data_IF_912037265874
#
_entry.id   IF_912037265874
#
_cell.length_a   1.000
_cell.length_b   1.000
_cell.length_c   1.000
_cell.angle_alpha   90.00
_cell.angle_beta   90.00
_cell.angle_gamma   90.00
#
_symmetry.space_group_name_H-M   'P 1'
#
loop_
_entity.id
_entity.type
_entity.pdbx_description
1 polymer ?
#
# COMPACT_ATOMS: atom_id res chain seq x y z
N UNK A 1 -14.58 -16.69 -8.32
CA UNK A 1 -13.98 -16.15 -7.20
C UNK A 1 -14.58 -15.29 -6.48
N UNK A 2 -15.41 -15.13 -4.80
CA UNK A 2 -15.52 -14.13 -4.35
C UNK A 2 -14.51 -13.00 -4.12
N UNK A 3 -14.79 -11.73 -3.90
CA UNK A 3 -13.84 -11.02 -3.41
C UNK A 3 -13.19 -11.16 -2.18
N UNK A 4 -14.32 -11.31 -1.04
CA UNK A 4 -13.66 -11.85 0.05
C UNK A 4 -12.42 -13.02 0.05
N UNK A 5 -12.78 -14.04 -0.97
CA UNK A 5 -11.94 -15.56 -0.62
C UNK A 5 -10.85 -14.60 -1.19
N UNK A 6 -10.67 -13.61 -2.56
CA UNK A 6 -9.69 -13.17 -2.91
C UNK A 6 -8.55 -12.31 -1.40
N UNK A 7 -9.30 -11.59 -1.47
CA UNK A 7 -8.49 -10.97 0.05
C UNK A 7 -8.00 -12.01 1.11
N UNK A 8 -8.46 -12.43 1.41
CA UNK A 8 -7.77 -13.89 2.29
C UNK A 8 -6.69 -14.73 1.84
N UNK A 9 -7.21 -14.92 0.51
CA UNK A 9 -6.01 -15.44 -0.46
C UNK A 9 -4.78 -14.74 -0.28
N UNK A 10 -4.72 -13.24 -0.53
CA UNK A 10 -3.31 -12.79 -0.07
C UNK A 10 -3.26 -12.25 1.05
N UNK A 11 -3.60 -12.72 2.53
CA UNK A 11 -3.21 -12.66 3.98
C UNK A 11 -3.90 -11.20 4.15
N UNK A 12 -4.70 -10.29 3.11
CA UNK A 12 -5.22 -9.06 2.81
C UNK A 12 -6.02 -9.36 4.64
N UNK A 13 -6.00 -9.67 5.54
CA UNK A 13 -6.89 -10.18 6.87
C UNK A 13 -7.34 -8.95 7.74
N UNK A 14 -6.70 -7.83 7.70
CA UNK A 14 -6.99 -6.70 8.70
C UNK A 14 -8.13 -6.18 8.39
N UNK A 15 -8.72 -6.55 6.72
CA UNK A 15 -10.02 -6.03 6.14
C UNK A 15 -11.00 -6.41 6.51
N UNK A 16 -12.14 -5.12 6.93
CA UNK A 16 -13.66 -5.26 7.02
C UNK A 16 -14.05 -4.90 5.82
N UNK A 17 -14.62 -5.72 5.56
CA UNK A 17 -15.61 -5.98 4.35
C UNK A 17 -16.77 -5.50 4.61
N UNK A 18 -18.20 -4.87 3.91
CA UNK A 18 -19.62 -4.58 4.07
C UNK A 18 -20.40 -5.85 3.39
N UNK A 19 -21.51 -6.28 3.98
CA UNK A 19 -22.31 -7.35 3.55
C UNK A 19 -22.30 -7.21 2.03
N UNK A 20 -22.42 -5.90 0.96
CA UNK A 20 -22.63 -5.98 -0.79
C UNK A 20 -21.10 -6.37 -1.36
N UNK A 21 -20.30 -6.54 -0.47
CA UNK A 21 -19.05 -6.55 -1.03
C UNK A 21 -18.69 -8.07 -1.00
N UNK A 22 -18.91 -8.87 -0.40
CA UNK A 22 -18.92 -10.73 0.16
C UNK A 22 -18.98 -11.30 -1.29
N UNK A 23 -20.50 -10.39 -2.00
CA UNK A 23 -21.27 -11.41 -2.71
C UNK A 23 -20.50 -11.13 -3.84
N UNK A 24 -19.88 -9.81 -4.71
CA UNK A 24 -19.12 -9.45 -6.21
C UNK A 24 -18.33 -10.83 -6.24
N UNK A 25 -18.65 -11.17 -7.77
CA UNK A 25 -17.33 -11.85 -8.48
C UNK A 25 -16.37 -11.03 -8.96
N UNK A 26 -15.24 -11.76 -8.86
CA UNK A 26 -13.75 -11.00 -8.80
C UNK A 26 -13.25 -11.72 -10.19
N UNK A 27 -13.04 -10.87 -11.29
CA UNK A 27 -12.85 -10.73 -12.52
C UNK A 27 -12.24 -9.66 -12.79
N UNK A 28 -10.73 -9.82 -13.03
CA UNK A 28 -9.83 -8.23 -13.16
C UNK A 28 -10.53 -7.85 -14.88
N UNK A 29 -10.70 -7.02 -15.36
CA UNK A 29 -10.65 -6.61 -16.50
C UNK A 29 -9.27 -6.16 -17.21
N UNK A 30 -9.08 -5.70 -18.39
CA UNK A 30 -7.61 -4.92 -19.02
C UNK A 30 -7.70 -3.71 -18.32
N UNK A 31 -8.53 -2.47 -17.83
CA UNK A 31 -8.42 -1.38 -16.89
C UNK A 31 -8.18 -1.71 -15.64
N UNK A 32 -8.34 -2.84 -15.02
CA UNK A 32 -7.82 -3.09 -13.67
C UNK A 32 -6.74 -3.63 -13.77
N UNK A 33 -5.85 -4.71 -15.04
CA UNK A 33 -4.81 -4.98 -14.96
C UNK A 33 -3.63 -3.65 -15.45
N UNK A 34 -4.26 -2.57 -16.17
CA UNK A 34 -3.33 -1.24 -16.65
C UNK A 34 -3.57 -0.81 -15.58
N UNK A 35 -4.60 -0.33 -14.17
CA UNK A 35 -4.55 0.33 -12.75
C UNK A 35 -3.72 0.00 -12.04
N UNK A 36 -3.91 -1.39 -11.85
CA UNK A 36 -2.84 -1.88 -11.07
C UNK A 36 -1.28 -2.26 -11.38
N UNK A 37 -1.39 -2.15 -12.34
CA UNK A 37 0.37 -2.23 -13.34
C UNK A 37 0.91 -0.70 -13.34
N UNK A 38 0.22 0.44 -12.96
CA UNK A 38 0.33 1.67 -12.96
C UNK A 38 0.44 2.43 -11.12
N UNK A 39 0.00 1.52 -10.18
CA UNK A 39 -0.10 1.54 -8.68
C UNK A 39 0.93 0.60 -8.73
N UNK A 40 1.54 -0.76 -9.09
CA UNK A 40 2.26 -1.56 -8.76
C UNK A 40 4.12 -0.67 -8.97
N UNK A 41 3.62 -0.23 -10.48
CA UNK A 41 5.51 0.25 -10.47
C UNK A 41 5.32 1.28 -9.51
N UNK A 42 4.72 2.27 -9.30
CA UNK A 42 5.13 3.28 -8.37
C UNK A 42 5.06 2.51 -6.39
N UNK A 43 4.73 1.51 -6.33
CA UNK A 43 5.14 0.88 -5.06
C UNK A 43 6.71 -0.29 -5.41
N UNK A 44 6.64 -0.32 -6.27
CA UNK A 44 8.33 -1.28 -6.59
C UNK A 44 9.02 -0.33 -6.38
N UNK A 45 9.28 1.10 -6.94
CA UNK A 45 10.50 2.16 -6.93
C UNK A 45 10.17 3.14 -6.30
N UNK A 46 9.52 3.15 -4.98
CA UNK A 46 9.79 3.94 -4.10
C UNK A 46 9.99 3.53 -2.56
N UNK A 47 10.99 4.88 -2.23
CA UNK A 47 12.03 4.42 -0.96
C UNK A 47 10.89 3.96 0.07
N UNK A 48 9.68 4.27 -0.12
CA UNK A 48 8.80 3.84 1.70
C UNK A 48 8.64 2.60 1.52
N UNK A 49 8.45 2.27 0.35
CA UNK A 49 8.42 0.79 -0.15
C UNK A 49 9.54 -0.48 0.41
N UNK A 50 10.83 0.33 0.33
CA UNK A 50 12.06 -0.31 0.74
C UNK A 50 12.29 0.07 2.23
N UNK A 51 12.83 -0.94 2.80
CA UNK A 51 13.29 -1.02 4.20
C UNK A 51 14.92 -0.03 4.17
N UNK A 52 14.66 0.94 4.65
CA UNK A 52 16.04 1.79 4.27
C UNK A 52 16.78 1.24 6.36
N UNK A 53 17.76 1.49 6.50
CA UNK A 53 18.87 1.43 7.92
C UNK A 53 18.15 2.31 8.56
N UNK A 54 17.97 1.53 9.67
CA UNK A 54 17.20 2.68 11.07
C UNK A 54 18.00 3.84 10.92
N UNK A 55 19.20 4.54 10.52
CA UNK A 55 19.92 5.37 10.38
C UNK A 55 19.75 6.27 9.69
N UNK A 56 19.07 5.99 8.16
CA UNK A 56 19.05 6.52 7.29
C UNK A 56 17.56 6.95 6.40
N UNK A 57 17.56 8.00 6.27
CA UNK A 57 16.41 8.91 6.14
C UNK A 57 15.36 9.62 7.31
N UNK A 58 14.52 10.26 6.92
CA UNK A 58 13.70 11.18 7.95
C UNK A 58 12.18 10.89 7.90
N UNK A 59 12.07 10.95 9.13
CA UNK A 59 10.90 10.46 9.28
C UNK A 59 9.38 10.79 8.24
N UNK A 60 9.80 12.54 8.39
CA UNK A 60 8.86 13.27 7.95
C UNK A 60 8.88 13.13 6.27
N UNK A 61 9.88 12.57 5.85
CA UNK A 61 10.03 12.82 4.52
C UNK A 61 9.12 11.15 3.69
N UNK A 62 9.52 10.11 4.94
CA UNK A 62 8.88 9.12 5.05
C UNK A 62 7.17 8.63 5.10
N UNK A 63 6.97 9.65 6.23
CA UNK A 63 5.30 10.20 5.97
C UNK A 63 4.70 10.67 5.02
N UNK A 64 5.78 11.69 4.35
CA UNK A 64 4.80 12.48 3.14
C UNK A 64 4.97 11.79 1.65
N UNK A 65 5.75 10.49 1.70
CA UNK A 65 5.88 9.58 1.20
C UNK A 65 4.46 8.32 1.08
N UNK A 66 4.77 8.02 2.35
CA UNK A 66 3.31 6.87 2.67
C UNK A 66 2.05 7.77 2.15
N UNK A 67 2.08 9.22 2.51
CA UNK A 67 0.74 10.20 2.90
C UNK A 67 0.58 10.28 0.67
N UNK A 68 1.59 10.00 0.14
CA UNK A 68 1.52 10.88 -1.30
C UNK A 68 0.49 9.72 -2.15
N UNK A 69 0.59 8.20 -1.32
CA UNK A 69 -0.07 7.16 -2.45
C UNK A 69 -2.02 7.30 -2.40
N UNK A 70 -1.93 8.37 -1.39
CA UNK A 70 -3.60 8.66 -1.98
C UNK A 70 -3.78 9.66 -3.30
N UNK A 71 -2.81 10.48 -3.50
CA UNK A 71 -2.67 11.50 -4.80
C UNK A 71 -2.09 10.70 -6.04
N UNK A 72 -1.21 9.50 -6.04
CA UNK A 72 -1.17 8.37 -6.94
C UNK A 72 -2.29 7.67 -7.24
N UNK A 73 -2.86 7.14 -6.66
CA UNK A 73 -3.88 6.26 -6.90
C UNK A 73 -5.49 7.19 -7.33
N UNK A 74 -5.53 7.97 -6.56
CA UNK A 74 -6.94 8.94 -7.02
C UNK A 74 -6.29 9.33 -9.09
N UNK A 75 -5.26 9.66 -9.23
CA UNK A 75 -4.65 10.20 -10.20
C UNK A 75 -4.95 9.22 -10.92
N UNK A 76 -4.46 7.88 -10.70
CA UNK A 76 -5.16 6.40 -11.33
C UNK A 76 -6.28 6.23 -11.63
N UNK A 77 -7.42 6.17 -10.27
CA UNK A 77 -8.59 6.15 -10.49
C UNK A 77 -9.18 6.77 -11.82
N UNK A 78 -9.01 8.25 -11.69
CA UNK A 78 -9.41 9.31 -12.52
C UNK A 78 -9.13 9.29 -13.89
N UNK A 79 -8.20 8.78 -14.36
CA UNK A 79 -7.75 8.27 -15.66
C UNK A 79 -8.22 6.86 -16.02
N UNK A 80 -8.15 6.54 -15.45
CA UNK A 80 -9.03 5.07 -15.47
C UNK A 80 -10.32 4.89 -15.62
N UNK A 81 -11.04 5.66 -14.68
CA UNK A 81 -12.04 6.16 -14.77
C UNK A 81 -13.42 4.60 -14.23
N UNK A 82 -14.32 4.72 -14.67
CA UNK A 82 -15.07 3.29 -14.43
C UNK A 82 -15.07 2.16 -14.72
N UNK A 83 -14.30 1.85 -15.49
CA UNK A 83 -13.81 0.56 -16.07
C UNK A 83 -12.84 -0.59 -15.24
N UNK A 84 -12.44 0.33 -14.41
CA UNK A 84 -11.09 -0.66 -13.35
C UNK A 84 -11.70 -0.69 -12.09
N UNK A 85 -13.04 -1.26 -11.94
CA UNK A 85 -13.99 -1.58 -10.88
C UNK A 85 -12.99 -2.82 -9.93
N UNK A 86 -12.75 -3.26 -10.46
CA UNK A 86 -12.07 -4.55 -9.27
C UNK A 86 -10.80 -4.05 -8.70
N UNK A 87 -9.92 -3.25 -9.48
CA UNK A 87 -8.29 -2.51 -8.97
C UNK A 87 -9.43 -1.69 -7.76
N UNK A 88 -10.07 -0.43 -8.27
CA UNK A 88 -10.98 0.46 -7.37
C UNK A 88 -11.38 -0.45 -6.10
N UNK A 89 -11.98 -0.84 -6.01
CA UNK A 89 -12.07 -2.27 -5.00
C UNK A 89 -11.44 -2.27 -4.21
N UNK A 90 -10.53 -2.84 -4.63
CA UNK A 90 -9.14 -2.72 -4.03
C UNK A 90 -8.09 -2.02 -3.47
N UNK A 91 -7.96 -0.80 -4.15
CA UNK A 91 -7.40 0.52 -3.93
C UNK A 91 -7.66 1.14 -3.25
N UNK A 92 -9.24 1.33 -2.78
CA UNK A 92 -9.52 2.26 -1.75
C UNK A 92 -9.63 1.08 -0.61
N UNK A 93 -10.03 0.28 -0.77
CA UNK A 93 -9.91 -0.50 0.84
C UNK A 93 -8.58 -0.34 1.20
N UNK A 94 -7.81 -0.78 1.00
CA UNK A 94 -6.08 -0.69 0.83
C UNK A 94 -6.04 0.77 1.29
N UNK A 95 -6.47 1.78 0.62
CA UNK A 95 -5.81 3.39 1.03
C UNK A 95 -6.50 3.38 2.69
N UNK A 96 -8.01 3.14 2.99
CA UNK A 96 -8.58 3.78 3.92
C UNK A 96 -8.47 2.69 5.19
N UNK A 97 -8.01 1.43 4.83
CA UNK A 97 -8.21 0.49 5.71
C UNK A 97 -6.67 0.30 6.41
N UNK A 98 -5.60 0.61 5.74
CA UNK A 98 -4.24 0.43 5.89
C UNK A 98 -3.23 1.08 5.98
N UNK A 99 -3.77 2.25 5.06
CA UNK A 99 -2.88 3.15 5.12
C UNK A 99 -3.38 4.79 5.59
N UNK A 100 -4.82 4.80 5.55
CA UNK A 100 -5.49 5.84 6.40
C UNK A 100 -5.02 6.23 7.88
N UNK A 101 -5.24 4.88 8.53
CA UNK A 101 -4.83 4.67 9.81
C UNK A 101 -3.40 4.82 10.61
N UNK A 102 -2.43 4.84 9.87
CA UNK A 102 -0.98 4.93 9.70
C UNK A 102 -0.91 6.72 9.81
N UNK A 103 -1.16 6.75 8.62
CA UNK A 103 -0.94 8.56 8.10
C UNK A 103 -1.69 9.34 9.22
N UNK A 104 -2.95 8.91 9.36
CA UNK A 104 -3.63 10.09 10.32
C UNK A 104 -3.58 9.74 11.54
N UNK A 105 -2.65 8.81 12.41
CA UNK A 105 -1.81 9.17 13.84
C UNK A 105 -0.81 9.94 13.48
N UNK A 106 0.19 9.38 12.37
CA UNK A 106 1.82 10.05 12.75
C UNK A 106 1.36 11.69 12.36
N UNK A 107 0.25 12.01 11.02
CA UNK A 107 0.24 13.39 10.97
C UNK A 107 -0.20 14.63 12.03
N UNK A 108 -0.56 14.04 13.03
CA UNK A 108 -1.10 14.73 14.07
C UNK A 108 -0.28 14.86 15.24
N UNK A 109 0.77 13.44 15.06
CA UNK A 109 2.26 13.75 15.90
C UNK A 109 3.37 14.40 14.84
N UNK A 110 3.34 14.33 14.20
CA UNK A 110 4.24 15.17 13.57
C UNK A 110 4.14 16.52 13.62
N UNK A 111 2.96 17.18 13.70
CA UNK A 111 2.70 18.32 13.75
C UNK A 111 2.78 19.07 15.66
N UNK A 112 2.73 18.26 16.29
CA UNK A 112 3.36 18.30 17.82
C UNK A 112 4.93 18.27 18.25
N UNK A 113 5.48 17.70 16.75
CA UNK A 113 7.21 17.56 16.91
C UNK A 113 7.46 16.18 17.27
N UNK A 114 6.79 15.01 17.30
CA UNK A 114 7.34 13.98 17.51
C UNK A 114 8.57 13.63 16.81
N UNK A 115 8.63 14.33 15.76
CA UNK A 115 9.97 13.53 14.83
C UNK A 115 11.72 14.26 15.13
N UNK A 116 11.08 15.10 16.61
CA UNK A 116 12.59 15.90 17.65
C UNK A 116 12.46 14.98 18.83
N UNK A 117 11.57 13.87 18.98
CA UNK A 117 11.79 12.76 20.50
C UNK A 117 12.39 10.92 19.49
N UNK A 118 13.30 10.92 20.13
CA UNK A 118 14.00 9.97 19.88
C UNK A 118 12.97 8.31 19.83
N UNK A 119 11.95 8.44 21.05
CA UNK A 119 11.55 7.28 21.30
C UNK A 119 10.01 7.53 20.30
N UNK A 120 9.65 8.50 20.01
CA UNK A 120 8.35 8.64 18.61
C UNK A 120 8.94 8.09 17.50
N UNK A 121 10.57 8.62 16.98
CA UNK A 121 11.20 8.23 16.04
C UNK A 121 10.95 6.75 15.69
N UNK A 122 11.38 6.33 17.17
CA UNK A 122 11.89 4.73 17.20
C UNK A 122 10.01 3.67 17.44
N UNK A 123 8.92 4.55 17.54
CA UNK A 123 7.83 3.74 17.27
C UNK A 123 7.33 4.48 15.94
N UNK A 124 7.83 5.42 15.56
CA UNK A 124 7.24 5.47 14.04
C UNK A 124 8.06 4.07 12.81
N UNK A 125 9.23 4.32 13.12
CA UNK A 125 10.01 3.26 12.85
C UNK A 125 9.54 1.80 12.76
N UNK A 126 9.10 1.45 13.97
CA UNK A 126 8.83 0.32 14.30
C UNK A 126 7.00 -0.35 13.48
N UNK A 127 6.36 0.88 13.43
CA UNK A 127 5.04 0.79 12.98
C UNK A 127 5.10 1.34 11.12
N UNK A 128 6.10 2.07 10.65
CA UNK A 128 5.94 1.83 9.02
C UNK A 128 6.96 0.59 8.69
N UNK A 129 7.50 -0.37 9.47
CA UNK A 129 7.85 -1.93 8.99
C UNK A 129 7.20 -2.43 8.82
N UNK A 130 5.93 -2.58 10.22
CA UNK A 130 4.99 -3.34 9.78
C UNK A 130 3.98 -2.83 9.01
N UNK A 131 3.59 -1.73 8.55
CA UNK A 131 3.12 -0.89 7.20
C UNK A 131 3.88 -1.43 5.99
N UNK A 132 4.82 -1.41 5.70
CA UNK A 132 5.56 -1.85 4.49
C UNK A 132 5.54 -3.16 4.39
N UNK A 133 5.51 -4.29 5.72
CA UNK A 133 5.06 -5.78 5.26
C UNK A 133 3.13 -5.66 4.43
N UNK A 134 2.46 -4.87 4.85
CA UNK A 134 1.05 -4.55 4.42
C UNK A 134 1.25 -4.22 3.15
N UNK A 135 1.93 -2.81 2.65
CA UNK A 135 2.15 -2.95 1.44
C UNK A 135 3.02 -3.82 0.48
N UNK A 136 3.73 -4.53 0.74
CA UNK A 136 4.36 -5.78 0.27
C UNK A 136 3.28 -6.86 -0.30
N UNK A 137 2.47 -6.97 1.01
CA UNK A 137 1.41 -7.94 0.22
C UNK A 137 0.32 -7.14 -1.00
N UNK A 138 0.24 -6.08 -0.77
CA UNK A 138 -0.57 -5.25 -1.63
C UNK A 138 0.39 -5.30 -2.83
N UNK A 139 1.88 -5.35 -2.84
CA UNK A 139 1.79 -4.84 -4.31
C UNK A 139 2.23 -6.64 -5.31
N UNK A 140 2.50 -7.45 -4.32
CA UNK A 140 2.44 -8.80 -4.90
C UNK A 140 0.84 -9.16 -5.51
N UNK A 141 0.08 -8.70 -4.79
CA UNK A 141 -1.67 -8.45 -5.38
C UNK A 141 -1.87 -8.12 -6.44
N UNK A 142 -1.25 -6.61 -6.56
CA UNK A 142 -1.37 -5.77 -7.54
C UNK A 142 -0.31 -6.70 -8.98
N UNK A 143 0.88 -7.35 -8.67
CA UNK A 143 1.17 -7.98 -9.90
C UNK A 143 0.56 -9.19 -10.31
N UNK A 144 -0.38 -9.70 -9.43
CA UNK A 144 -1.47 -10.19 -10.33
C UNK A 144 -2.83 -10.33 -10.45
N UNK A 145 -3.13 -8.75 -10.45
CA UNK A 145 -4.34 -8.07 -11.00
C UNK A 145 -3.74 -7.89 -12.08
N UNK A 146 -1.84 -7.35 -12.84
CA UNK A 146 -1.93 -6.74 -13.68
C UNK A 146 -1.10 -8.39 -14.95
N UNK A 147 -1.49 -8.97 -14.07
CA UNK A 147 -1.11 -10.50 -14.46
C UNK A 147 0.24 -10.57 -14.83
N UNK A 148 1.04 -9.64 -14.32
CA UNK A 148 2.91 -9.61 -14.65
C UNK A 148 3.84 -10.04 -13.59
N UNK A 149 4.98 -10.55 -13.52
CA UNK A 149 5.93 -11.19 -12.98
C UNK A 149 6.18 -10.45 -11.80
N UNK A 150 5.81 -10.93 -11.00
CA UNK A 150 5.95 -10.68 -9.13
C UNK A 150 7.08 -10.08 -9.08
N UNK A 151 8.28 -8.98 -9.45
CA UNK A 151 9.37 -8.55 -9.03
C UNK A 151 9.52 -7.91 -7.42
N UNK A 152 8.42 -7.83 -6.70
CA UNK A 152 8.95 -7.55 -5.55
C UNK A 152 9.66 -7.96 -4.82
N UNK A 153 10.56 -9.23 -4.71
CA UNK A 153 11.69 -9.52 -4.70
C UNK A 153 12.71 -8.90 -4.88
N UNK A 154 12.48 -8.41 -5.80
CA UNK A 154 14.23 -7.99 -6.18
C UNK A 154 13.37 -6.28 -5.85
N UNK A 155 12.68 -5.43 -5.26
CA UNK A 155 12.48 -4.64 -4.80
C UNK A 155 12.28 -4.02 -3.45
N UNK A 156 12.21 -5.38 -2.53
CA UNK A 156 11.62 -5.57 -0.98
C UNK A 156 12.78 -6.26 -0.57
N UNK A 157 13.99 -7.44 -1.37
CA UNK A 157 14.63 -7.81 -0.45
C UNK A 157 16.01 -6.70 -0.22
N UNK A 158 16.50 -6.64 0.70
CA UNK A 158 17.24 -5.58 1.15
C UNK A 158 18.75 -6.49 0.69
N UNK A 159 19.77 -5.85 -0.40
CA UNK A 159 20.47 -6.57 -0.84
C UNK A 159 21.48 -6.96 -0.02
N UNK A 160 21.89 -5.77 1.12
CA UNK A 160 22.46 -5.89 1.89
C UNK A 160 22.62 -6.86 3.12
N UNK A 161 21.40 -7.18 3.60
CA UNK A 161 21.23 -8.36 4.73
C UNK A 161 21.92 -7.71 5.87
N UNK A 162 22.08 -6.68 6.13
CA UNK A 162 23.27 -5.98 7.08
C UNK A 162 22.47 -5.11 8.31
#
# INVERSE_FOLDING_TARGET
MKLKDWFEHWGLTKIKLTAGFFESEWQAQTADQDAAWELYVELLTRIVTQPLPDRDGDEQAALNSVHSLFGITREILRRQGRNCEQFSKVAIVVLNQIVRPFTAKWHKLALAGAFDQPERCREFRAELKTLQLDLLIYAKALAAIAQVEDLTAAAFDDPAGR
#
